data_IF_970328322867
#
_entry.id   IF_970328322867
#
_cell.length_a   1.000
_cell.length_b   1.000
_cell.length_c   1.000
_cell.angle_alpha   90.00
_cell.angle_beta   90.00
_cell.angle_gamma   90.00
#
_symmetry.space_group_name_H-M   'P 1'
#
loop_
_entity.id
_entity.type
_entity.pdbx_description
1 polymer ?
#
# COMPACT_ATOMS: atom_id res chain seq x y z
N UNK A 1 -60.76 -5.60 -27.63
CA UNK A 1 -60.87 -5.15 -26.26
C UNK A 1 -59.17 -4.73 -26.41
N UNK A 2 -58.50 -3.59 -26.37
CA UNK A 2 -56.55 -3.16 -26.70
C UNK A 2 -56.63 -2.90 -25.28
N UNK A 3 -55.47 -3.71 -25.11
CA UNK A 3 -54.33 -3.56 -23.54
C UNK A 3 -52.81 -3.19 -23.91
N UNK A 4 -52.84 -2.20 -23.62
CA UNK A 4 -51.86 -0.98 -23.63
C UNK A 4 -50.86 -1.83 -22.86
N UNK A 5 -49.23 -1.81 -23.44
CA UNK A 5 -48.03 -1.48 -23.25
C UNK A 5 -47.99 -0.68 -21.82
N UNK A 6 -47.15 -1.83 -20.40
CA UNK A 6 -46.40 -0.41 -19.43
C UNK A 6 -44.95 -1.16 -19.83
N UNK A 7 -44.33 -0.09 -20.31
CA UNK A 7 -42.83 -0.52 -20.73
C UNK A 7 -42.49 0.46 -18.90
N UNK A 8 -41.89 -0.66 -18.33
CA UNK A 8 -41.55 -0.64 -16.65
C UNK A 8 -39.97 0.21 -17.50
N UNK A 9 -39.65 1.53 -16.74
CA UNK A 9 -38.82 2.54 -16.86
C UNK A 9 -37.89 2.84 -16.31
N UNK A 10 -36.64 2.24 -16.58
CA UNK A 10 -35.62 1.97 -15.68
C UNK A 10 -34.80 3.02 -15.72
N UNK A 11 -34.89 3.17 -14.06
CA UNK A 11 -34.70 4.49 -13.77
C UNK A 11 -32.89 4.28 -13.42
N UNK A 12 -32.56 5.82 -14.24
CA UNK A 12 -31.06 5.59 -14.47
C UNK A 12 -29.78 5.67 -13.33
N UNK A 13 -29.38 4.88 -13.32
CA UNK A 13 -27.94 4.43 -12.36
C UNK A 13 -27.52 6.11 -12.72
N UNK A 14 -27.21 6.70 -11.03
CA UNK A 14 -26.58 8.29 -11.35
C UNK A 14 -24.91 7.26 -11.45
N UNK A 15 -24.34 9.12 -12.07
CA UNK A 15 -22.81 8.65 -12.57
C UNK A 15 -22.22 7.76 -11.38
N UNK A 16 -21.72 6.71 -11.70
CA UNK A 16 -21.56 6.21 -10.26
C UNK A 16 -20.13 6.86 -10.07
N UNK A 17 -20.20 7.30 -8.51
CA UNK A 17 -18.88 7.19 -8.06
C UNK A 17 -17.64 6.44 -8.24
N UNK A 18 -16.86 6.21 -8.55
CA UNK A 18 -15.48 5.18 -8.22
C UNK A 18 -15.65 5.00 -7.12
N UNK A 19 -15.86 3.65 -6.81
CA UNK A 19 -15.76 2.94 -5.36
C UNK A 19 -14.38 3.37 -4.97
N UNK A 20 -13.91 4.46 -3.62
CA UNK A 20 -13.03 4.47 -3.11
C UNK A 20 -12.29 3.59 -2.65
N UNK A 21 -10.88 3.32 -2.98
CA UNK A 21 -9.74 2.50 -3.06
C UNK A 21 -9.76 1.97 -2.00
N UNK A 22 -10.17 0.37 -1.86
CA UNK A 22 -10.20 -0.09 -0.41
C UNK A 22 -8.93 0.44 0.61
N UNK A 23 -7.98 0.73 0.20
CA UNK A 23 -6.72 1.03 1.24
C UNK A 23 -6.86 2.12 2.20
N UNK A 24 -8.34 3.31 1.50
CA UNK A 24 -8.70 4.39 1.83
C UNK A 24 -9.69 4.20 2.70
N UNK A 25 -10.25 3.02 2.71
CA UNK A 25 -11.39 2.69 3.93
C UNK A 25 -10.98 1.86 4.41
N UNK A 26 -9.78 1.05 5.17
CA UNK A 26 -8.66 1.22 6.17
C UNK A 26 -7.83 1.79 6.77
N UNK A 27 -7.50 3.06 5.94
CA UNK A 27 -6.70 4.33 6.79
C UNK A 27 -7.82 5.34 7.41
N UNK A 28 -9.09 5.16 6.67
CA UNK A 28 -10.14 6.23 7.37
C UNK A 28 -10.14 5.73 8.64
N UNK A 29 -10.47 4.12 8.87
CA UNK A 29 -10.96 3.67 10.25
C UNK A 29 -9.79 3.68 11.41
N UNK A 30 -8.74 3.49 10.98
CA UNK A 30 -7.55 3.06 11.38
C UNK A 30 -7.17 4.13 11.99
N UNK A 31 -7.43 5.38 11.67
CA UNK A 31 -7.22 7.05 11.83
C UNK A 31 -8.35 7.35 12.90
N UNK A 32 -9.54 7.06 12.75
CA UNK A 32 -10.25 7.40 13.75
C UNK A 32 -9.93 6.62 15.17
N UNK A 33 -10.12 5.28 14.60
CA UNK A 33 -9.14 4.32 16.09
C UNK A 33 -7.96 4.79 16.59
N UNK A 34 -7.02 5.05 15.58
CA UNK A 34 -6.01 6.53 16.01
C UNK A 34 -6.19 7.52 17.37
N UNK A 35 -6.78 8.57 16.72
CA UNK A 35 -7.40 9.66 17.02
C UNK A 35 -8.22 9.19 18.44
N UNK A 36 -8.70 8.51 18.62
CA UNK A 36 -9.07 8.00 20.28
C UNK A 36 -7.78 7.17 21.31
N UNK A 37 -6.79 6.92 20.77
CA UNK A 37 -5.84 6.43 21.33
C UNK A 37 -5.49 7.57 22.68
N UNK A 38 -5.15 7.82 23.65
CA UNK A 38 -4.44 8.81 24.12
C UNK A 38 -2.77 9.15 23.96
N UNK A 39 -1.83 7.78 23.78
CA UNK A 39 -0.85 7.72 23.08
C UNK A 39 -0.86 7.81 21.40
N UNK A 40 -0.10 8.82 20.86
CA UNK A 40 0.50 8.97 19.96
C UNK A 40 1.67 8.63 18.66
N UNK A 41 1.75 7.16 19.06
CA UNK A 41 3.14 7.14 18.59
C UNK A 41 2.80 6.45 17.36
N UNK A 42 4.22 6.29 16.59
CA UNK A 42 4.03 5.00 15.26
C UNK A 42 3.73 3.37 15.26
N UNK A 43 4.33 3.08 16.61
CA UNK A 43 3.41 1.85 16.69
C UNK A 43 2.00 1.49 17.22
N UNK A 44 1.61 2.81 17.43
CA UNK A 44 0.01 2.48 17.59
C UNK A 44 -0.57 3.17 16.62
N UNK A 45 -0.43 3.66 15.85
CA UNK A 45 -0.91 3.98 14.10
C UNK A 45 -0.57 2.49 13.77
N UNK A 46 0.65 1.75 13.54
CA UNK A 46 1.11 0.26 12.79
C UNK A 46 -0.48 -0.50 13.72
N UNK A 47 -0.39 -0.96 14.83
CA UNK A 47 -1.62 -1.26 15.30
C UNK A 47 -3.11 -1.29 15.21
N UNK A 48 -3.30 0.07 15.06
CA UNK A 48 -4.40 0.40 14.41
C UNK A 48 -4.53 0.20 13.10
N UNK A 49 -3.89 0.47 12.29
CA UNK A 49 -4.00 -0.42 10.79
C UNK A 49 -4.03 -1.86 10.45
N UNK A 50 -3.57 -2.74 11.36
CA UNK A 50 -3.43 -4.34 11.41
C UNK A 50 -5.27 -4.53 12.05
N UNK A 51 -5.76 -3.83 12.42
CA UNK A 51 -6.75 -3.91 13.08
C UNK A 51 -7.89 -3.65 12.58
N UNK A 52 -7.79 -3.09 10.94
CA UNK A 52 -8.64 -2.97 9.94
C UNK A 52 -8.80 -3.27 8.92
N UNK A 53 -7.36 -3.75 8.80
CA UNK A 53 -6.92 -4.72 7.19
C UNK A 53 -7.99 -5.98 7.04
N UNK A 54 -8.00 -6.41 7.86
CA UNK A 54 -8.83 -7.62 7.70
C UNK A 54 -10.48 -7.58 7.33
N UNK A 55 -10.74 -6.41 7.78
CA UNK A 55 -12.78 -5.86 7.11
C UNK A 55 -12.68 -5.32 5.99
N UNK A 56 -11.73 -5.37 4.56
CA UNK A 56 -11.74 -5.16 3.63
C UNK A 56 -10.61 -5.69 2.78
N UNK A 57 -9.54 -6.39 3.66
CA UNK A 57 -8.41 -7.27 3.05
C UNK A 57 -8.89 -8.46 3.05
N UNK A 58 -8.39 -9.52 2.70
CA UNK A 58 -8.50 -10.70 2.78
C UNK A 58 -6.75 -11.26 3.27
N UNK A 59 -5.81 -10.56 2.89
CA UNK A 59 -4.60 -10.60 2.59
C UNK A 59 -4.06 -9.31 3.36
N UNK A 60 -3.47 -9.48 4.79
CA UNK A 60 -2.05 -7.61 5.19
C UNK A 60 -1.88 -7.76 4.48
N UNK A 61 -0.85 -8.29 3.42
CA UNK A 61 0.13 -7.74 2.43
C UNK A 61 -0.44 -7.41 1.42
N UNK A 62 -1.54 -7.57 0.61
CA UNK A 62 -1.72 -6.82 -0.33
C UNK A 62 -2.58 -5.53 -0.25
N UNK A 63 -2.83 -5.01 1.65
CA UNK A 63 -2.83 -3.99 1.67
C UNK A 63 -1.82 -3.18 1.68
N UNK A 64 -0.83 -3.42 2.59
CA UNK A 64 0.77 -2.86 2.17
C UNK A 64 1.30 -2.68 0.79
N UNK A 65 0.93 -3.11 0.15
CA UNK A 65 1.52 -3.09 -1.30
C UNK A 65 0.71 -2.51 -1.94
N UNK A 66 -0.53 -2.17 -2.06
CA UNK A 66 -1.55 -1.23 -2.26
C UNK A 66 -1.31 0.21 -2.05
N UNK A 67 -0.92 0.27 -0.64
CA UNK A 67 -0.53 1.48 0.37
C UNK A 67 0.90 1.97 -0.20
N UNK A 68 1.52 1.12 -0.39
CA UNK A 68 3.30 1.70 -1.07
C UNK A 68 2.64 1.73 -2.38
N UNK A 69 2.28 1.75 -2.99
CA UNK A 69 1.89 1.87 -4.88
C UNK A 69 0.92 3.26 -4.66
N UNK A 70 0.08 3.67 -3.67
CA UNK A 70 -0.41 4.94 -3.39
C UNK A 70 0.81 6.04 -2.97
N UNK A 71 1.85 5.84 -2.33
CA UNK A 71 2.74 6.43 -2.07
C UNK A 71 3.32 7.35 -3.41
N UNK A 72 3.61 6.03 -4.12
CA UNK A 72 4.71 6.08 -5.38
C UNK A 72 3.57 7.23 -6.26
N UNK A 73 2.37 6.79 -6.48
CA UNK A 73 1.54 7.64 -7.34
C UNK A 73 1.39 8.96 -6.94
N UNK A 74 1.32 8.93 -5.58
CA UNK A 74 0.59 10.28 -4.87
C UNK A 74 2.08 11.22 -4.57
N UNK A 75 2.93 10.82 -3.92
CA UNK A 75 4.35 11.50 -3.19
C UNK A 75 5.29 11.56 -4.00
N UNK A 76 5.85 10.13 -4.40
CA UNK A 76 7.60 10.07 -4.49
C UNK A 76 7.45 9.78 -5.62
N UNK A 77 6.78 10.15 -6.81
CA UNK A 77 6.90 10.93 -8.20
C UNK A 77 7.87 12.37 -8.03
N UNK A 78 7.51 13.03 -7.22
CA UNK A 78 7.19 14.67 -7.18
C UNK A 78 8.51 14.93 -6.21
N UNK A 79 9.89 15.24 -7.17
CA UNK A 79 10.98 15.69 -6.87
C UNK A 79 11.00 16.63 -5.53
N UNK A 80 10.28 17.68 -5.94
CA UNK A 80 9.85 18.50 -4.41
C UNK A 80 9.49 17.87 -2.97
N UNK A 81 9.19 17.25 -3.21
CA UNK A 81 8.73 16.39 -2.06
C UNK A 81 9.95 15.50 -1.80
N UNK A 82 10.28 14.60 -2.76
CA UNK A 82 11.74 14.21 -2.38
C UNK A 82 12.62 15.52 -1.42
N UNK A 83 12.84 15.90 -2.42
CA UNK A 83 13.97 17.37 -1.89
C UNK A 83 13.55 17.64 -0.47
N UNK A 84 12.54 17.72 -0.27
CA UNK A 84 11.53 18.65 1.27
C UNK A 84 12.34 17.31 2.16
N UNK A 85 11.93 16.22 1.91
CA UNK A 85 12.33 15.38 3.05
C UNK A 85 13.52 14.80 2.88
N UNK A 86 14.57 15.52 2.49
CA UNK A 86 15.87 14.91 2.03
C UNK A 86 16.92 16.10 3.09
N UNK A 87 16.11 17.39 2.83
CA UNK A 87 16.28 18.50 3.63
C UNK A 87 15.66 18.41 5.09
N UNK A 88 14.98 17.76 5.44
CA UNK A 88 14.60 17.24 6.80
C UNK A 88 15.73 16.36 7.32
N UNK A 89 16.01 15.31 6.63
CA UNK A 89 17.14 14.09 7.18
C UNK A 89 16.11 13.30 6.97
N UNK A 90 14.67 13.01 6.20
CA UNK A 90 13.67 11.98 6.77
C UNK A 90 13.52 11.54 5.28
N UNK A 91 13.36 9.71 5.09
CA UNK A 91 13.10 9.15 4.48
C UNK A 91 11.78 9.60 3.47
N UNK A 92 11.94 9.48 1.94
CA UNK A 92 10.70 10.33 1.97
C UNK A 92 9.95 8.88 1.81
N UNK A 93 9.76 7.90 1.66
CA UNK A 93 9.02 6.86 1.36
C UNK A 93 8.37 6.75 2.99
N UNK A 94 9.17 6.97 4.00
CA UNK A 94 8.42 6.79 5.37
C UNK A 94 7.48 8.01 5.17
N UNK A 95 7.56 9.15 5.23
CA UNK A 95 7.23 10.60 5.67
C UNK A 95 5.93 10.25 4.72
N UNK A 96 6.04 9.65 3.53
CA UNK A 96 4.97 9.61 2.67
C UNK A 96 3.74 8.13 2.95
N UNK A 97 4.11 7.12 3.75
CA UNK A 97 3.18 6.69 4.13
C UNK A 97 2.75 7.07 5.13
N UNK A 98 3.45 7.85 6.14
CA UNK A 98 2.45 8.74 7.46
C UNK A 98 1.28 9.25 7.10
N UNK A 99 1.54 10.67 5.71
CA UNK A 99 1.17 11.65 4.99
C UNK A 99 -0.53 11.07 4.62
N UNK A 100 -0.22 9.93 3.28
CA UNK A 100 -1.15 8.66 3.49
C UNK A 100 -2.18 8.60 4.13
N UNK A 101 -1.35 7.93 5.56
CA UNK A 101 -2.39 8.12 7.10
C UNK A 101 -2.88 8.88 7.67
N UNK A 102 -2.75 10.29 7.37
CA UNK A 102 -3.39 11.47 7.56
C UNK A 102 -4.77 11.75 6.26
N UNK A 103 -4.08 11.79 5.28
CA UNK A 103 -5.25 11.21 4.18
C UNK A 103 -4.85 11.50 2.82
N UNK A 104 -5.74 11.45 1.96
CA UNK A 104 -5.56 11.31 0.63
C UNK A 104 -5.56 13.20 0.37
N UNK A 105 -6.27 13.59 1.00
CA UNK A 105 -6.31 15.14 0.91
C UNK A 105 -4.98 15.66 1.40
N UNK A 106 -4.64 15.60 2.23
CA UNK A 106 -3.24 16.11 2.98
C UNK A 106 -2.54 15.79 1.70
N UNK A 107 -2.11 14.46 1.20
CA UNK A 107 -1.19 14.37 0.57
C UNK A 107 -1.05 14.82 -0.86
N UNK A 108 -2.58 15.57 -1.78
CA UNK A 108 -2.57 16.41 -2.60
C UNK A 108 -1.80 17.64 -2.08
N UNK A 109 -2.67 18.08 -0.87
CA UNK A 109 -1.81 19.68 -0.20
C UNK A 109 -0.59 19.84 0.14
N UNK A 110 -0.19 18.47 0.18
CA UNK A 110 1.60 18.62 0.66
C UNK A 110 2.00 18.62 -0.91
N UNK A 111 1.39 17.99 -2.44
CA UNK A 111 1.84 18.36 -3.41
C UNK A 111 2.03 19.59 -4.20
N UNK A 112 0.91 20.68 -3.69
CA UNK A 112 0.54 21.89 -3.96
C UNK A 112 1.46 23.01 -2.90
N UNK A 113 0.85 22.45 -1.58
CA UNK A 113 1.89 23.49 -0.69
C UNK A 113 2.82 23.16 -0.33
N UNK A 114 3.39 21.91 -0.33
CA UNK A 114 4.79 21.96 0.24
C UNK A 114 4.78 20.90 1.70
N UNK A 115 5.70 20.28 1.95
CA UNK A 115 5.72 19.61 3.49
C UNK A 115 5.65 20.39 4.52
N UNK A 116 6.26 21.40 4.33
CA UNK A 116 6.58 22.00 6.08
C UNK A 116 5.03 22.63 5.73
N UNK A 117 4.92 23.05 4.68
CA UNK A 117 3.46 24.40 5.01
C UNK A 117 2.31 23.51 5.76
N UNK A 118 2.41 22.66 5.09
CA UNK A 118 1.21 21.50 5.75
C UNK A 118 1.07 20.74 6.94
N UNK A 119 2.50 20.25 7.48
CA UNK A 119 2.70 19.02 8.06
C UNK A 119 3.11 20.03 9.40
N UNK A 120 3.71 21.32 8.90
CA UNK A 120 4.79 21.72 10.16
C UNK A 120 5.64 20.94 10.94
N UNK A 121 5.71 20.81 12.28
CA UNK A 121 6.66 20.08 12.87
C UNK A 121 6.51 18.70 13.29
N UNK A 122 5.59 18.12 12.59
CA UNK A 122 4.98 16.95 13.00
C UNK A 122 5.65 16.09 12.03
N UNK A 123 5.54 16.79 10.23
CA UNK A 123 6.80 16.02 9.77
C UNK A 123 7.68 15.13 10.43
N UNK A 124 8.56 16.07 11.15
CA UNK A 124 9.85 15.20 12.26
C UNK A 124 9.46 13.87 13.06
N UNK A 125 8.46 13.68 13.53
CA UNK A 125 8.18 12.57 14.45
C UNK A 125 7.72 11.36 13.32
N UNK A 126 7.80 11.70 11.68
CA UNK A 126 7.70 10.72 10.92
C UNK A 126 9.28 9.60 10.47
N UNK A 127 9.66 9.08 11.33
CA UNK A 127 11.17 8.80 11.51
C UNK A 127 10.80 7.35 10.96
N UNK A 128 9.75 6.72 11.40
CA UNK A 128 9.79 5.02 11.17
C UNK A 128 8.92 5.06 10.19
N UNK A 129 9.21 3.90 9.74
CA UNK A 129 8.12 3.16 9.16
C UNK A 129 6.71 3.03 9.30
N UNK A 130 5.52 2.74 8.47
CA UNK A 130 4.11 1.84 8.67
C UNK A 130 4.53 0.74 8.61
N UNK A 131 5.18 0.48 7.86
CA UNK A 131 5.41 -1.39 7.11
C UNK A 131 6.63 -1.33 7.56
N UNK A 132 6.59 -2.53 8.52
CA UNK A 132 8.09 -3.06 8.89
C UNK A 132 8.60 -4.35 7.81
N UNK A 133 7.98 -4.94 7.27
CA UNK A 133 8.34 -6.39 6.73
C UNK A 133 8.17 -6.02 4.62
N UNK A 134 9.33 -5.02 4.64
CA UNK A 134 9.87 -5.01 3.47
C UNK A 134 10.70 -5.94 2.64
N UNK A 135 11.29 -6.92 3.46
CA UNK A 135 11.89 -8.60 2.63
C UNK A 135 10.98 -9.25 2.59
N UNK A 136 9.57 -9.47 3.16
CA UNK A 136 8.53 -10.24 3.20
C UNK A 136 7.29 -9.61 2.22
N UNK A 137 7.28 -8.25 1.56
CA UNK A 137 7.29 -8.14 0.23
C UNK A 137 7.45 -8.09 -0.83
N UNK A 138 8.79 -8.41 -0.91
CA UNK A 138 9.70 -8.64 -2.02
C UNK A 138 9.98 -10.13 -2.38
N UNK A 139 10.21 -11.09 -1.37
CA UNK A 139 10.67 -12.24 -1.31
C UNK A 139 9.39 -13.23 -1.49
N UNK A 140 7.95 -12.69 -1.64
CA UNK A 140 6.56 -13.23 -2.45
C UNK A 140 6.84 -13.27 -4.01
N UNK A 141 7.54 -11.90 -4.46
CA UNK A 141 7.75 -11.92 -5.95
C UNK A 141 8.22 -12.62 -6.47
N UNK A 142 9.24 -13.31 -5.97
CA UNK A 142 10.21 -14.37 -6.45
C UNK A 142 9.92 -15.71 -6.36
N UNK A 143 9.07 -16.30 -6.40
CA UNK A 143 8.71 -17.43 -6.14
C UNK A 143 7.86 -18.22 -6.82
N UNK A 144 7.44 -17.88 -8.25
CA UNK A 144 7.36 -18.38 -9.65
C UNK A 144 8.08 -18.74 -10.42
N UNK A 145 9.21 -19.57 -10.43
CA UNK A 145 9.98 -19.99 -11.48
C UNK A 145 9.48 -21.54 -11.31
N UNK A 146 8.98 -22.29 -11.77
CA UNK A 146 8.80 -24.01 -11.63
C UNK A 146 10.12 -24.20 -12.30
N UNK A 147 11.10 -24.76 -11.05
CA UNK A 147 11.79 -25.75 -11.51
C UNK A 147 11.25 -26.91 -12.06
N UNK A 148 11.63 -27.41 -13.25
CA UNK A 148 11.57 -28.65 -14.04
C UNK A 148 12.89 -29.33 -13.37
N UNK A 149 12.61 -30.46 -12.76
CA UNK A 149 14.19 -31.19 -12.34
C UNK A 149 14.62 -31.53 -13.40
N UNK A 150 15.55 -31.28 -14.35
CA UNK A 150 16.43 -31.90 -15.51
C UNK A 150 17.47 -33.08 -14.49
N UNK A 151 16.71 -33.95 -14.98
CA UNK A 151 17.59 -35.38 -14.73
C UNK A 151 19.28 -35.70 -14.83
N UNK A 152 19.89 -36.03 -13.92
CA UNK A 152 21.19 -35.57 -14.21
C UNK A 152 22.04 -36.27 -15.27
N UNK A 153 23.55 -35.79 -14.81
CA UNK A 153 24.59 -36.04 -16.09
C UNK A 153 25.12 -37.61 -16.41
N UNK A 154 25.42 -38.00 -17.89
CA UNK A 154 26.97 -38.70 -18.23
C UNK A 154 28.02 -38.48 -17.32
N UNK A 155 28.52 -39.84 -17.05
CA UNK A 155 29.68 -39.62 -16.72
C UNK A 155 30.48 -41.43 -16.85
N UNK A 156 31.89 -41.44 -17.53
CA UNK A 156 31.93 -42.56 -18.48
C UNK A 156 32.78 -43.50 -17.64
N UNK A 157 32.69 -44.68 -18.06
CA UNK A 157 33.93 -44.90 -18.27
C UNK A 157 35.44 -46.26 -17.69
N UNK A 158 34.99 -47.52 -17.90
CA UNK A 158 36.21 -48.56 -17.64
C UNK A 158 36.81 -48.89 -16.23
N UNK A 159 36.11 -50.10 -16.09
CA UNK A 159 37.25 -50.66 -15.73
C UNK A 159 37.01 -52.31 -15.99
N UNK A 160 38.30 -52.40 -16.87
CA UNK A 160 38.57 -54.61 -17.35
C UNK A 160 38.65 -55.43 -16.55
N UNK A 161 38.13 -56.05 -16.02
CA UNK A 161 38.90 -57.45 -15.56
C UNK A 161 38.03 -58.58 -15.44
N UNK A 162 38.52 -60.06 -15.89
CA UNK A 162 37.62 -61.46 -16.05
C UNK A 162 37.37 -62.12 -17.08
N UNK A 163 37.96 -62.76 -17.85
CA UNK A 163 39.07 -63.72 -17.13
C UNK A 163 39.45 -64.60 -18.11
#
# INVERSE_FOLDING_TARGET
MTVEAKVATKKNAGKGRTPKSPVWKVLDDARKKFNAQIVKSTSVKRECIKACIGKYYADDLRFWLDLLSQSEKLLLDSMRFNKACDNLGLAPKTVAQHILFESEKTAKRVLIEGVEAVLGERVKMFTEPLYVDEKKLYANSSSNVQETPSEAPATSGSAVTAA
#
